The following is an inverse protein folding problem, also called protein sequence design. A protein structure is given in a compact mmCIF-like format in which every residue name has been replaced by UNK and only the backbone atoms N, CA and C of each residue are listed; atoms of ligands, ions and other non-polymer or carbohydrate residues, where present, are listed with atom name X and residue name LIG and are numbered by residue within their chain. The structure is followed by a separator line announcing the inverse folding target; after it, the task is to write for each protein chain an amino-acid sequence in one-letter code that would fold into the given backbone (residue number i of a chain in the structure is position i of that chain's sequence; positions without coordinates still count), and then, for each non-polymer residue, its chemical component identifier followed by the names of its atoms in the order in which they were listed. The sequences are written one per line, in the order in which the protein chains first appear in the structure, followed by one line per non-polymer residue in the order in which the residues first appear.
data_IF_154635522236
#
_entry.id   IF_154635522236
#
_cell.length_a   1.000
_cell.length_b   1.000
_cell.length_c   1.000
_cell.angle_alpha   90.00
_cell.angle_beta   90.00
_cell.angle_gamma   90.00
#
_symmetry.space_group_name_H-M   'P 1'
#
loop_
_entity.id
_entity.type
_entity.pdbx_description
1 polymer ?
#
# COMPACT_ATOMS: atom_id res chain seq x y z
N UNK A 1 -79.78 45.53 12.32
CA UNK A 1 -79.70 44.60 13.44
C UNK A 1 -78.27 43.64 12.90
N UNK A 2 -77.64 42.96 13.70
CA UNK A 2 -76.66 43.79 14.52
C UNK A 2 -75.44 44.30 14.27
N UNK A 3 -74.01 44.52 14.62
CA UNK A 3 -74.30 45.69 15.29
C UNK A 3 -72.40 45.92 14.57
N UNK A 4 -71.34 47.46 14.60
CA UNK A 4 -70.47 47.29 14.97
C UNK A 4 -68.95 47.03 14.67
N UNK A 5 -67.74 47.46 14.82
CA UNK A 5 -67.25 48.72 15.11
C UNK A 5 -65.62 48.88 14.04
N UNK A 6 -65.61 50.08 14.18
CA UNK A 6 -64.46 50.89 13.54
C UNK A 6 -63.10 50.27 14.37
N UNK A 7 -62.36 50.49 13.68
CA UNK A 7 -60.39 50.90 14.23
C UNK A 7 -59.98 51.84 12.92
N UNK A 8 -59.17 52.32 13.31
CA UNK A 8 -58.13 53.08 12.52
C UNK A 8 -57.34 53.57 13.54
N UNK A 9 -56.18 53.38 13.04
CA UNK A 9 -54.43 54.29 13.98
C UNK A 9 -53.47 53.99 12.79
N UNK A 10 -53.35 55.56 13.18
CA UNK A 10 -51.93 56.34 12.40
C UNK A 10 -50.76 56.13 13.20
N UNK A 11 -49.66 56.15 12.74
CA UNK A 11 -48.32 56.74 13.48
C UNK A 11 -46.90 56.39 12.15
N UNK A 12 -45.98 56.79 11.77
CA UNK A 12 -45.82 58.03 11.82
C UNK A 12 -43.72 58.03 12.24
N UNK A 13 -43.07 58.36 11.15
CA UNK A 13 -41.63 58.32 10.95
C UNK A 13 -40.96 58.77 12.09
N UNK A 14 -39.37 58.72 12.15
CA UNK A 14 -38.74 58.06 13.11
C UNK A 14 -37.96 59.48 13.55
N UNK A 15 -37.34 59.22 15.31
CA UNK A 15 -36.07 60.02 15.10
C UNK A 15 -35.07 59.28 15.76
N UNK A 16 -33.97 59.47 15.09
CA UNK A 16 -32.48 59.43 16.29
C UNK A 16 -32.22 59.99 17.55
N UNK A 17 -31.38 59.27 18.16
CA UNK A 17 -30.12 60.11 18.89
C UNK A 17 -29.30 59.22 18.90
N UNK A 18 -27.71 59.97 18.87
CA UNK A 18 -26.28 59.72 19.27
C UNK A 18 -26.25 59.83 20.57
N UNK A 19 -25.22 59.28 21.35
CA UNK A 19 -24.45 59.46 22.46
C UNK A 19 -24.68 58.14 23.36
N UNK A 20 -23.55 57.52 24.03
CA UNK A 20 -22.44 57.51 24.31
C UNK A 20 -21.64 56.64 25.09
N UNK A 21 -20.14 56.70 25.40
CA UNK A 21 -19.49 56.12 26.32
C UNK A 21 -18.88 54.49 26.23
N UNK A 22 -18.08 54.06 25.83
CA UNK A 22 -17.45 53.08 26.93
C UNK A 22 -16.03 53.03 26.40
N UNK A 23 -15.09 52.14 27.93
CA UNK A 23 -13.51 52.82 28.51
C UNK A 23 -12.95 52.09 27.53
N UNK A 24 -11.17 52.97 27.70
CA UNK A 24 -9.82 52.70 27.05
C UNK A 24 -9.62 51.12 27.46
N UNK A 25 -9.23 50.48 26.81
CA UNK A 25 -7.36 50.27 27.30
C UNK A 25 -6.67 49.02 25.63
N UNK A 26 -5.22 50.38 25.67
CA UNK A 26 -3.97 49.06 24.87
C UNK A 26 -4.09 48.20 23.62
N UNK A 27 -3.18 49.02 22.83
CA UNK A 27 -2.88 48.73 21.84
C UNK A 27 -2.05 47.10 21.34
N UNK A 28 -2.06 46.83 20.46
CA UNK A 28 -2.20 45.49 19.75
C UNK A 28 -0.07 45.46 19.36
N UNK A 29 0.54 44.96 19.90
CA UNK A 29 2.34 44.74 19.48
C UNK A 29 2.26 45.22 18.25
N UNK A 30 2.63 45.43 17.05
CA UNK A 30 3.68 45.26 15.37
C UNK A 30 4.31 44.14 15.76
N UNK A 31 4.06 43.73 14.36
CA UNK A 31 5.47 42.95 14.20
C UNK A 31 6.60 42.16 14.49
N UNK A 32 6.49 41.17 14.20
CA UNK A 32 7.39 40.07 13.93
C UNK A 32 7.31 39.48 12.90
N UNK A 33 8.26 40.15 11.80
CA UNK A 33 9.08 39.77 10.47
C UNK A 33 9.99 38.43 11.41
N UNK A 34 9.43 37.09 11.21
CA UNK A 34 10.09 36.35 11.19
C UNK A 34 11.06 35.92 10.03
N UNK A 35 12.47 36.43 9.75
CA UNK A 35 13.20 36.29 8.83
C UNK A 35 13.72 34.52 8.33
N UNK A 36 13.41 34.67 6.91
CA UNK A 36 14.14 33.60 6.38
C UNK A 36 15.95 33.85 6.90
N UNK A 37 15.70 32.39 7.44
CA UNK A 37 17.20 31.87 7.19
C UNK A 37 17.78 31.41 5.67
N UNK A 38 18.40 32.42 4.52
CA UNK A 38 18.98 31.62 3.78
C UNK A 38 20.38 31.24 4.41
N UNK A 39 21.07 30.62 4.12
CA UNK A 39 22.49 30.09 3.90
C UNK A 39 22.77 28.86 5.04
N UNK A 40 23.45 27.73 5.05
CA UNK A 40 24.52 27.61 4.06
C UNK A 40 24.96 25.95 3.62
N UNK A 41 25.30 25.81 2.22
CA UNK A 41 25.92 24.63 1.82
C UNK A 41 27.12 24.84 2.75
N UNK A 42 27.83 23.76 3.72
CA UNK A 42 28.68 23.37 3.61
C UNK A 42 29.33 22.14 3.10
N UNK A 43 30.36 22.80 3.07
CA UNK A 43 31.33 21.37 1.89
C UNK A 43 31.86 20.53 2.93
N UNK A 44 31.71 19.36 2.36
CA UNK A 44 32.46 18.05 2.09
C UNK A 44 33.83 18.15 3.52
N UNK A 45 33.64 16.31 3.93
CA UNK A 45 34.99 15.86 4.83
C UNK A 45 34.55 14.80 5.53
N UNK A 46 34.14 13.74 4.40
CA UNK A 46 34.37 12.43 4.28
C UNK A 46 35.85 11.53 4.20
N UNK A 47 35.89 11.77 5.62
CA UNK A 47 37.41 10.73 5.53
C UNK A 47 36.78 8.85 5.37
N UNK A 48 37.74 8.69 4.29
CA UNK A 48 37.64 7.20 4.16
C UNK A 48 38.40 6.25 5.29
N UNK A 49 38.14 4.99 5.63
CA UNK A 49 38.33 4.21 6.66
C UNK A 49 38.86 3.39 5.18
N UNK A 50 40.31 2.93 5.66
CA UNK A 50 41.14 2.14 4.90
C UNK A 50 40.87 0.63 4.73
N UNK A 51 41.30 0.27 3.29
CA UNK A 51 41.50 -0.79 3.08
C UNK A 51 42.19 -1.90 4.36
N UNK A 52 41.02 -3.08 4.54
CA UNK A 52 41.95 -4.32 5.43
C UNK A 52 41.65 -5.49 4.32
N UNK A 53 42.62 -6.10 3.77
CA UNK A 53 43.01 -6.92 2.81
C UNK A 53 42.53 -8.45 3.63
N UNK A 54 42.10 -9.12 3.01
CA UNK A 54 41.44 -10.67 3.56
C UNK A 54 42.92 -11.51 3.83
N UNK A 55 42.85 -12.13 4.77
CA UNK A 55 44.48 -13.08 5.02
C UNK A 55 43.27 -14.71 4.51
N UNK A 56 43.90 -15.27 3.70
CA UNK A 56 43.99 -16.83 3.48
C UNK A 56 43.75 -17.57 4.69
N UNK A 57 42.79 -18.69 4.65
CA UNK A 57 42.68 -19.59 5.35
C UNK A 57 41.51 -20.78 5.27
N UNK A 58 41.30 -21.43 4.04
CA UNK A 58 40.59 -22.28 4.22
C UNK A 58 40.90 -23.93 4.16
N UNK A 59 41.28 -24.56 5.50
CA UNK A 59 41.12 -26.07 5.32
C UNK A 59 40.02 -26.61 4.60
N UNK A 60 40.40 -27.36 3.46
CA UNK A 60 39.50 -28.40 2.55
C UNK A 60 39.04 -29.56 3.81
N UNK A 61 37.79 -30.39 4.17
CA UNK A 61 38.08 -31.45 4.11
C UNK A 61 37.38 -32.44 2.77
N UNK A 62 38.59 -33.58 3.12
CA UNK A 62 38.33 -34.44 2.09
C UNK A 62 36.87 -35.41 2.46
N UNK A 63 36.96 -36.46 1.11
CA UNK A 63 35.68 -37.69 1.35
C UNK A 63 35.63 -38.67 2.30
N UNK A 64 34.47 -38.93 2.78
CA UNK A 64 33.85 -40.21 3.13
C UNK A 64 32.44 -40.81 2.92
N UNK A 65 32.29 -41.66 2.29
CA UNK A 65 31.76 -42.49 1.59
C UNK A 65 30.09 -42.84 2.56
N UNK A 66 29.05 -42.58 2.25
CA UNK A 66 28.44 -43.84 1.55
C UNK A 66 26.44 -43.90 1.46
N UNK A 67 26.53 -44.06 0.66
CA UNK A 67 25.13 -43.80 0.00
C UNK A 67 24.14 -44.65 1.49
N UNK A 68 23.31 -44.09 1.59
CA UNK A 68 21.86 -44.63 2.06
C UNK A 68 20.42 -43.61 1.56
N UNK A 69 20.12 -44.51 0.66
CA UNK A 69 18.73 -43.96 0.19
C UNK A 69 17.62 -44.11 0.92
N UNK A 70 17.06 -43.04 1.37
CA UNK A 70 15.65 -42.76 2.29
C UNK A 70 14.93 -43.34 1.17
N UNK A 71 13.94 -44.41 1.65
CA UNK A 71 12.73 -44.96 1.89
C UNK A 71 11.77 -44.20 1.38
N UNK A 72 11.22 -43.80 0.29
CA UNK A 72 9.68 -43.02 0.01
C UNK A 72 9.00 -43.73 1.35
N UNK A 73 8.50 -42.71 1.86
CA UNK A 73 7.25 -42.86 2.47
C UNK A 73 6.33 -42.51 1.68
N UNK A 74 5.59 -43.67 1.02
CA UNK A 74 4.34 -43.81 0.08
C UNK A 74 3.18 -43.49 1.24
N UNK A 75 2.77 -42.19 1.36
CA UNK A 75 1.35 -41.67 2.23
C UNK A 75 1.22 -40.04 1.55
N UNK A 76 0.93 -39.95 0.57
CA UNK A 76 0.39 -38.45 -0.11
C UNK A 76 -0.83 -38.83 0.94
N UNK A 77 -1.55 -38.80 1.78
CA UNK A 77 -2.41 -38.05 2.46
C UNK A 77 -2.75 -36.96 1.20
N UNK A 78 -3.44 -36.90 0.44
CA UNK A 78 -4.28 -35.34 -0.28
C UNK A 78 -4.78 -34.73 1.24
N UNK A 79 -3.54 -33.59 1.37
CA UNK A 79 -4.88 -32.81 2.42
C UNK A 79 -6.05 -31.88 1.92
N UNK A 80 -6.81 -32.55 1.79
CA UNK A 80 -8.28 -31.49 1.42
C UNK A 80 -8.30 -30.56 2.55
N UNK A 81 -7.83 -29.38 1.26
CA UNK A 81 -8.05 -27.79 1.49
C UNK A 81 -9.44 -28.19 2.42
N UNK A 82 -9.87 -27.04 3.40
CA UNK A 82 -10.75 -27.56 4.65
C UNK A 82 -11.64 -26.46 3.75
N UNK A 83 -12.72 -27.58 2.95
CA UNK A 83 -13.77 -26.92 2.44
C UNK A 83 -14.16 -25.72 3.43
N UNK A 84 -14.80 -24.44 2.50
CA UNK A 84 -15.53 -23.52 3.56
C UNK A 84 -16.32 -24.01 4.48
N UNK A 85 -17.07 -23.86 5.47
CA UNK A 85 -17.88 -24.17 6.12
C UNK A 85 -19.27 -23.65 5.15
N UNK A 86 -20.07 -24.58 5.66
CA UNK A 86 -21.61 -24.42 4.37
C UNK A 86 -21.90 -23.41 4.95
N UNK A 87 -22.65 -22.55 4.18
CA UNK A 87 -23.42 -21.43 4.61
C UNK A 87 -24.32 -21.76 5.67
N UNK A 88 -24.55 -21.01 6.71
CA UNK A 88 -26.21 -21.13 7.74
C UNK A 88 -27.52 -21.04 6.86
N UNK A 89 -27.86 -21.99 7.35
CA UNK A 89 -28.96 -22.41 6.81
C UNK A 89 -30.22 -21.38 7.87
N UNK A 90 -31.34 -20.94 6.95
CA UNK A 90 -32.25 -19.62 7.33
C UNK A 90 -32.46 -19.67 9.27
N UNK A 91 -33.20 -20.47 9.38
CA UNK A 91 -32.83 -20.82 10.56
C UNK A 91 -31.98 -20.78 11.39
N UNK A 92 -30.49 -20.92 11.35
CA UNK A 92 -29.22 -20.79 12.11
C UNK A 92 -29.52 -19.39 12.17
N UNK A 93 -29.61 -19.00 10.84
CA UNK A 93 -29.15 -17.56 10.35
C UNK A 93 -30.11 -16.66 11.29
N UNK A 94 -31.26 -16.58 11.00
CA UNK A 94 -32.17 -16.00 12.55
C UNK A 94 -31.81 -16.21 13.76
N UNK A 95 -31.23 -17.41 14.44
CA UNK A 95 -30.55 -17.40 15.55
C UNK A 95 -29.67 -16.87 15.83
N UNK A 96 -28.37 -16.47 14.48
CA UNK A 96 -27.24 -15.63 14.91
C UNK A 96 -27.33 -14.08 15.17
N UNK A 97 -28.50 -13.71 14.41
CA UNK A 97 -28.98 -12.56 14.21
C UNK A 97 -30.01 -11.96 15.62
N UNK A 98 -30.41 -12.67 16.12
CA UNK A 98 -31.44 -12.62 18.02
C UNK A 98 -29.87 -12.84 19.05
N UNK A 99 -29.22 -13.44 18.60
CA UNK A 99 -28.75 -14.11 20.03
C UNK A 99 -27.17 -13.83 20.01
N UNK A 100 -26.89 -14.49 18.51
CA UNK A 100 -25.47 -13.94 18.55
C UNK A 100 -24.50 -12.94 18.87
N UNK A 101 -23.20 -13.73 19.28
CA UNK A 101 -22.30 -12.88 19.48
C UNK A 101 -21.30 -12.27 18.67
N UNK A 102 -20.25 -11.55 18.69
CA UNK A 102 -19.44 -10.93 17.86
C UNK A 102 -18.94 -12.17 17.05
N UNK A 103 -18.35 -13.29 17.86
CA UNK A 103 -17.57 -14.09 16.88
C UNK A 103 -18.64 -14.90 15.94
N UNK A 104 -19.94 -15.45 16.72
CA UNK A 104 -21.15 -15.62 15.45
C UNK A 104 -21.17 -14.89 14.27
N UNK A 105 -21.60 -13.70 14.42
CA UNK A 105 -21.25 -12.84 13.71
C UNK A 105 -20.66 -12.51 12.71
N UNK A 106 -19.36 -12.67 13.35
CA UNK A 106 -17.79 -12.43 12.19
C UNK A 106 -18.09 -13.48 11.54
N UNK A 107 -18.33 -14.92 11.72
CA UNK A 107 -18.79 -15.94 10.68
C UNK A 107 -19.26 -15.66 10.21
N UNK A 108 -20.79 -15.68 10.53
CA UNK A 108 -21.69 -15.07 9.64
C UNK A 108 -21.42 -14.44 8.74
N UNK A 109 -20.98 -13.45 8.65
CA UNK A 109 -20.56 -11.98 8.05
C UNK A 109 -19.71 -12.41 6.86
N UNK A 110 -18.62 -13.13 7.31
CA UNK A 110 -17.50 -14.19 6.79
C UNK A 110 -18.32 -14.91 5.27
N UNK A 111 -19.11 -15.94 5.77
CA UNK A 111 -19.93 -16.81 5.20
C UNK A 111 -20.58 -16.08 4.39
N UNK A 112 -21.56 -15.18 4.82
CA UNK A 112 -21.81 -13.77 3.83
C UNK A 112 -21.24 -13.30 2.33
N UNK A 113 -20.26 -12.84 2.79
CA UNK A 113 -19.59 -12.13 2.22
C UNK A 113 -18.58 -13.25 1.08
N UNK A 114 -18.54 -14.22 1.36
CA UNK A 114 -17.84 -15.21 0.32
C UNK A 114 -19.01 -15.75 -0.86
N UNK A 115 -20.42 -16.03 -0.01
CA UNK A 115 -21.57 -16.26 -0.99
C UNK A 115 -22.15 -15.13 -1.70
N UNK A 116 -21.58 -13.64 -1.85
CA UNK A 116 -22.39 -12.65 -2.21
C UNK A 116 -23.76 -12.38 -1.33
N UNK A 117 -24.55 -12.74 -0.21
CA UNK A 117 -25.47 -12.89 0.53
C UNK A 117 -26.07 -11.34 0.85
N UNK A 118 -26.03 -10.49 0.07
CA UNK A 118 -26.03 -9.10 0.01
C UNK A 118 -27.33 -8.39 1.24
N UNK A 119 -28.40 -9.16 0.82
CA UNK A 119 -29.31 -9.37 2.22
C UNK A 119 -29.30 -9.41 3.65
N UNK A 120 -27.97 -11.11 3.19
CA UNK A 120 -27.92 -11.47 5.22
C UNK A 120 -26.57 -10.66 5.38
N UNK A 121 -25.85 -9.98 5.18
CA UNK A 121 -25.08 -9.05 5.06
C UNK A 121 -25.96 -7.53 6.00
N UNK A 122 -26.40 -7.18 4.96
CA UNK A 122 -27.30 -5.67 5.65
C UNK A 122 -27.46 -5.98 7.10
N UNK A 123 -28.56 -7.22 7.06
CA UNK A 123 -29.15 -7.91 8.66
C UNK A 123 -28.31 -7.71 9.63
N UNK A 124 -27.21 -8.25 9.26
CA UNK A 124 -25.96 -8.80 9.91
C UNK A 124 -25.18 -7.01 10.34
N UNK A 125 -25.16 -6.18 9.51
CA UNK A 125 -25.00 -5.05 10.04
C UNK A 125 -25.31 -4.18 10.77
N UNK A 126 -27.49 -4.31 10.73
CA UNK A 126 -28.05 -3.81 11.59
C UNK A 126 -27.94 -4.22 13.09
N UNK A 127 -27.70 -5.75 12.97
CA UNK A 127 -27.53 -5.98 14.00
C UNK A 127 -26.05 -5.62 15.26
N UNK A 128 -25.22 -5.65 14.38
CA UNK A 128 -23.71 -5.06 15.23
C UNK A 128 -23.91 -3.35 14.92
N UNK A 129 -24.54 -2.84 14.70
CA UNK A 129 -24.49 -1.45 15.19
C UNK A 129 -25.62 -1.27 16.41
N UNK A 130 -25.96 -2.20 16.86
CA UNK A 130 -27.42 -2.40 18.20
C UNK A 130 -26.82 -2.67 19.10
N UNK A 131 -25.83 -4.13 19.08
CA UNK A 131 -25.79 -5.22 19.62
C UNK A 131 -25.13 -4.99 21.28
N UNK A 132 -24.23 -3.50 20.92
CA UNK A 132 -23.73 -3.03 22.23
C UNK A 132 -23.96 -1.93 22.29
N UNK A 133 -24.83 -1.18 23.11
CA UNK A 133 -25.33 -0.33 23.20
C UNK A 133 -24.37 0.80 24.46
N UNK A 134 -23.86 1.84 24.04
CA UNK A 134 -23.27 2.33 24.80
C UNK A 134 -23.28 3.17 26.15
N UNK A 135 -22.13 2.83 27.08
CA UNK A 135 -21.07 3.21 26.85
C UNK A 135 -20.15 1.78 27.25
N UNK A 136 -18.94 1.61 26.35
CA UNK A 136 -18.54 0.40 25.90
C UNK A 136 -17.00 0.86 26.32
N UNK A 137 -16.44 -0.53 26.89
CA UNK A 137 -14.82 -0.66 27.05
C UNK A 137 -14.30 -0.48 25.68
N UNK A 138 -13.45 0.04 25.49
CA UNK A 138 -12.14 -0.09 24.19
C UNK A 138 -12.39 -1.56 23.18
N UNK A 139 -12.03 -2.37 24.07
CA UNK A 139 -11.75 -4.07 23.59
C UNK A 139 -12.74 -4.43 22.34
N UNK A 140 -14.33 -4.29 23.27
CA UNK A 140 -15.66 -3.84 22.93
C UNK A 140 -15.28 -3.06 21.68
N UNK A 141 -15.30 -2.36 21.63
CA UNK A 141 -15.46 -1.05 20.56
C UNK A 141 -14.88 -1.20 19.57
N UNK A 142 -13.43 -1.77 19.47
CA UNK A 142 -12.29 -2.49 18.59
C UNK A 142 -13.14 -3.99 18.18
N UNK A 143 -13.17 -4.98 18.85
CA UNK A 143 -14.01 -5.93 18.49
C UNK A 143 -15.05 -5.67 17.19
N UNK A 144 -16.17 -5.02 18.03
CA UNK A 144 -17.22 -4.69 16.91
C UNK A 144 -17.24 -3.93 15.59
N UNK A 145 -15.90 -3.06 15.78
CA UNK A 145 -15.87 -2.49 14.20
C UNK A 145 -15.05 -3.14 13.29
N UNK A 146 -14.15 -4.42 14.03
CA UNK A 146 -12.87 -5.04 13.01
C UNK A 146 -14.13 -6.40 12.63
N UNK A 147 -15.20 -6.75 13.36
CA UNK A 147 -16.60 -7.55 12.80
C UNK A 147 -16.92 -6.28 11.82
N UNK A 148 -17.65 -5.19 11.71
CA UNK A 148 -18.26 -4.95 10.61
C UNK A 148 -17.38 -4.86 9.78
N UNK A 149 -16.11 -4.72 9.58
CA UNK A 149 -14.75 -4.50 8.45
C UNK A 149 -15.55 -5.97 8.02
N UNK A 150 -15.01 -6.95 8.50
CA UNK A 150 -15.61 -8.44 7.91
C UNK A 150 -16.81 -8.63 6.90
N UNK A 151 -17.78 -8.01 7.72
CA UNK A 151 -18.89 -7.55 7.11
C UNK A 151 -19.56 -6.57 5.55
N UNK A 152 -17.93 -6.07 5.40
CA UNK A 152 -18.09 -5.11 4.49
C UNK A 152 -18.55 -3.83 4.42
N UNK A 153 -18.67 -3.30 5.64
CA UNK A 153 -19.28 -2.32 6.39
C UNK A 153 -18.32 -0.78 7.17
N UNK A 154 -17.38 -0.38 5.77
CA UNK A 154 -16.27 0.27 6.51
C UNK A 154 -17.24 1.47 7.09
N UNK A 155 -18.21 2.09 6.84
CA UNK A 155 -19.19 3.39 7.08
C UNK A 155 -19.83 3.33 8.28
N UNK A 156 -20.42 1.94 8.69
CA UNK A 156 -20.60 1.37 10.41
C UNK A 156 -19.77 1.28 10.98
N UNK A 157 -18.70 0.76 10.46
CA UNK A 157 -17.37 0.58 11.81
C UNK A 157 -16.68 1.90 12.22
N UNK A 158 -17.21 2.72 11.30
CA UNK A 158 -16.47 4.13 11.72
C UNK A 158 -17.12 4.60 12.80
N UNK A 159 -19.10 4.53 12.63
CA UNK A 159 -19.27 5.03 13.25
C UNK A 159 -19.57 4.38 14.58
N UNK A 160 -19.09 2.92 15.17
CA UNK A 160 -19.00 2.63 16.28
C UNK A 160 -17.84 2.87 17.02
N UNK A 161 -16.63 2.88 15.94
CA UNK A 161 -15.23 3.69 16.85
C UNK A 161 -15.62 5.26 17.33
N UNK A 162 -16.19 6.06 16.69
CA UNK A 162 -16.57 7.54 16.98
C UNK A 162 -17.46 7.77 18.16
N UNK A 163 -17.98 6.44 18.63
CA UNK A 163 -18.68 6.57 19.86
C UNK A 163 -17.30 6.70 20.66
N UNK A 164 -16.18 6.42 20.69
CA UNK A 164 -14.71 6.13 21.61
C UNK A 164 -14.20 6.87 21.04
N UNK A 165 -13.12 7.78 22.39
CA UNK A 165 -12.35 8.42 21.75
C UNK A 165 -11.33 8.34 22.76
N UNK A 166 -10.06 7.75 23.02
CA UNK A 166 -9.45 6.56 24.02
C UNK A 166 -8.19 8.54 24.53
N UNK A 167 -7.99 8.49 25.53
CA UNK A 167 -6.85 9.34 25.54
C UNK A 167 -5.56 9.13 25.22
N UNK A 168 -4.61 9.89 24.99
CA UNK A 168 -3.66 9.54 24.86
C UNK A 168 -2.80 8.11 24.92
N UNK A 169 -2.00 7.45 24.37
CA UNK A 169 -1.13 6.21 24.74
C UNK A 169 -1.58 4.63 23.88
N UNK A 170 -1.36 3.76 24.19
CA UNK A 170 -1.33 2.71 23.54
C UNK A 170 -2.69 2.52 23.24
N UNK A 171 -3.76 2.75 23.65
CA UNK A 171 -5.40 2.49 23.49
C UNK A 171 -5.66 3.68 22.06
N UNK A 172 -5.03 4.86 22.12
CA UNK A 172 -5.24 5.61 21.11
C UNK A 172 -4.64 5.05 20.24
N UNK A 173 -3.36 4.65 19.83
CA UNK A 173 -2.75 4.07 18.82
C UNK A 173 -3.42 2.63 18.19
N UNK A 174 -4.21 1.84 18.84
CA UNK A 174 -5.03 0.49 18.70
C UNK A 174 -6.12 1.46 17.87
N UNK A 175 -6.78 2.34 18.28
CA UNK A 175 -7.80 2.97 17.92
C UNK A 175 -8.09 3.72 16.31
N UNK A 176 -6.75 4.70 16.46
CA UNK A 176 -6.34 5.30 15.25
C UNK A 176 -5.73 4.46 14.21
N UNK A 177 -5.07 2.69 14.42
CA UNK A 177 -4.58 1.84 13.51
C UNK A 177 -6.33 1.25 12.64
N UNK A 178 -7.61 1.07 13.67
CA UNK A 178 -8.67 0.53 13.01
C UNK A 178 -9.46 1.71 12.60
N UNK A 179 -9.28 3.02 12.62
CA UNK A 179 -10.39 4.05 11.72
C UNK A 179 -9.40 4.12 10.69
N UNK A 180 -8.26 3.89 11.19
CA UNK A 180 -7.13 3.96 9.38
C UNK A 180 -7.72 2.63 8.14
N UNK A 181 -7.84 1.55 9.11
CA UNK A 181 -8.34 0.19 8.34
C UNK A 181 -9.94 0.61 7.79
N UNK A 182 -10.93 1.09 8.91
CA UNK A 182 -12.11 1.33 8.20
C UNK A 182 -11.94 2.29 6.93
N UNK A 183 -11.30 3.62 7.23
CA UNK A 183 -11.28 4.70 6.26
C UNK A 183 -11.04 4.19 5.25
N UNK A 184 -9.53 3.61 5.19
CA UNK A 184 -8.95 2.92 4.23
C UNK A 184 -10.03 1.83 3.15
N UNK A 185 -10.85 1.19 3.49
CA UNK A 185 -11.88 -0.14 3.03
C UNK A 185 -13.11 0.68 2.63
N UNK A 186 -13.29 2.38 3.31
CA UNK A 186 -14.47 3.37 2.50
C UNK A 186 -13.86 3.97 1.61
N UNK A 187 -12.91 3.91 1.22
CA UNK A 187 -12.16 4.86 0.15
C UNK A 187 -12.40 5.99 0.52
N UNK A 188 -12.06 6.55 2.11
CA UNK A 188 -12.09 7.89 2.98
C UNK A 188 -10.66 8.11 3.02
N UNK A 189 -9.94 8.24 1.82
CA UNK A 189 -8.55 8.69 1.65
C UNK A 189 -8.23 9.87 2.59
N UNK A 190 -9.40 11.03 2.86
CA UNK A 190 -8.54 11.63 3.46
C UNK A 190 -8.66 11.81 4.89
N UNK A 191 -10.02 10.71 5.56
CA UNK A 191 -9.80 10.54 7.31
C UNK A 191 -8.55 9.38 7.10
N UNK A 192 -8.15 8.58 5.87
CA UNK A 192 -7.25 8.01 6.22
C UNK A 192 -5.82 8.27 6.09
N UNK A 193 -5.60 8.94 5.19
CA UNK A 193 -4.86 10.09 5.97
C UNK A 193 -4.07 10.43 6.77
N UNK A 194 -5.80 10.74 7.76
CA UNK A 194 -5.69 12.20 8.63
C UNK A 194 -5.18 10.78 10.02
N UNK A 195 -5.96 10.07 10.07
CA UNK A 195 -5.55 8.64 10.96
C UNK A 195 -4.29 8.54 11.13
N UNK A 196 -3.28 8.23 10.02
CA UNK A 196 -1.93 7.21 9.71
C UNK A 196 -1.04 9.03 10.46
N UNK A 197 -1.16 10.07 10.21
CA UNK A 197 -0.51 11.45 10.71
C UNK A 197 -0.95 11.61 11.85
N UNK A 198 -2.07 11.19 12.84
CA UNK A 198 -2.19 11.37 13.90
C UNK A 198 -1.65 10.05 14.86
N UNK A 199 -1.67 8.66 13.88
CA UNK A 199 -0.92 7.63 14.15
C UNK A 199 0.90 8.23 14.74
N UNK A 200 1.57 8.51 13.41
CA UNK A 200 2.87 9.22 13.92
C UNK A 200 2.78 10.06 15.04
N UNK A 201 2.22 10.50 15.06
CA UNK A 201 2.31 11.57 16.48
C UNK A 201 2.38 10.98 17.95
N UNK A 202 1.43 9.72 17.86
CA UNK A 202 0.72 9.27 19.50
C UNK A 202 1.82 7.58 19.12
N UNK A 203 2.10 7.09 18.19
CA UNK A 203 2.70 5.95 18.34
C UNK A 203 4.25 6.01 18.46
N UNK A 204 5.22 7.28 18.67
CA UNK A 204 6.75 7.37 19.00
C UNK A 204 7.47 6.72 18.13
N UNK A 205 7.30 5.14 16.88
CA UNK A 205 7.71 4.65 15.65
C UNK A 205 6.86 5.62 14.24
N UNK A 206 8.62 5.90 13.76
CA UNK A 206 8.36 6.42 12.41
C UNK A 206 7.00 5.58 11.20
N UNK A 207 6.84 6.38 10.50
CA UNK A 207 5.57 5.99 9.95
C UNK A 207 5.93 5.18 8.88
N UNK A 208 7.49 5.19 8.34
CA UNK A 208 8.85 4.25 7.74
C UNK A 208 8.74 3.03 8.57
N UNK A 209 8.76 3.47 9.78
CA UNK A 209 8.87 1.80 10.96
C UNK A 209 7.81 1.16 10.79
N UNK A 210 6.49 2.11 10.48
CA UNK A 210 5.53 1.26 11.29
C UNK A 210 4.72 0.40 10.01
N UNK A 211 4.69 -0.63 10.52
CA UNK A 211 4.24 -1.86 9.13
C UNK A 211 2.94 -2.12 9.69
N UNK A 212 2.15 -1.96 8.93
CA UNK A 212 0.28 -2.12 8.79
C UNK A 212 -0.43 -3.51 8.44
N UNK A 213 -1.06 -3.77 8.65
CA UNK A 213 -2.11 -5.11 8.16
C UNK A 213 -2.83 -4.38 7.25
N UNK A 214 -2.92 -4.82 5.91
CA UNK A 214 -3.83 -4.47 4.76
C UNK A 214 -4.76 -5.58 4.49
N UNK A 215 -4.39 -6.76 4.53
CA UNK A 215 -5.34 -7.96 4.43
C UNK A 215 -5.06 -9.15 4.89
N UNK A 216 -5.62 -10.16 5.09
CA UNK A 216 -5.39 -11.62 5.19
C UNK A 216 -5.56 -12.54 3.58
N UNK A 217 -4.25 -13.14 3.74
CA UNK A 217 -4.66 -13.71 2.21
C UNK A 217 -5.55 -15.10 2.76
N UNK A 218 -6.19 -15.98 1.93
CA UNK A 218 -6.36 -17.13 2.45
C UNK A 218 -5.81 -18.25 2.72
N UNK A 219 -4.45 -18.15 2.57
CA UNK A 219 -3.64 -19.15 3.23
C UNK A 219 -3.43 -18.73 5.22
N UNK A 220 -3.85 -17.28 5.26
CA UNK A 220 -3.56 -16.88 6.62
C UNK A 220 -3.00 -16.04 6.64
N UNK A 221 -1.75 -15.56 5.98
CA UNK A 221 -1.05 -14.84 5.88
C UNK A 221 -1.33 -13.37 5.71
N UNK A 222 -0.35 -12.24 6.83
CA UNK A 222 -0.91 -11.06 6.96
C UNK A 222 -0.24 -10.44 5.67
N UNK A 223 -0.87 -9.59 4.37
CA UNK A 223 -0.29 -8.96 3.78
C UNK A 223 0.12 -7.48 4.31
N UNK A 224 1.36 -6.94 4.65
CA UNK A 224 1.06 -5.79 5.50
C UNK A 224 2.35 -4.77 4.62
N UNK A 225 2.61 -3.34 4.84
CA UNK A 225 2.64 -2.66 3.83
C UNK A 225 3.19 -1.30 5.02
N UNK A 226 4.42 -0.77 4.96
CA UNK A 226 4.96 0.38 5.75
C UNK A 226 3.54 1.86 5.51
N UNK A 227 3.46 1.94 6.72
CA UNK A 227 2.58 3.55 7.13
C UNK A 227 3.15 4.60 6.10
N UNK A 228 4.06 4.67 5.99
CA UNK A 228 4.93 6.01 5.00
C UNK A 228 3.87 5.58 3.30
N UNK A 229 4.16 4.47 3.04
CA UNK A 229 3.53 4.05 1.65
C UNK A 229 2.68 4.19 1.58
N UNK A 230 1.67 3.90 2.98
CA UNK A 230 -0.11 4.45 2.59
C UNK A 230 -0.08 5.54 2.88
N UNK A 231 0.37 6.56 3.63
CA UNK A 231 0.19 7.86 3.77
C UNK A 231 0.11 8.28 2.32
N UNK A 232 1.47 8.00 1.64
CA UNK A 232 1.51 8.53 0.13
C UNK A 232 0.67 8.12 -0.51
N UNK A 233 0.31 6.91 -0.58
CA UNK A 233 -0.80 6.30 -1.33
C UNK A 233 -2.58 7.06 -1.36
N UNK A 234 -2.48 7.58 -0.10
CA UNK A 234 -3.92 7.92 0.42
C UNK A 234 -3.69 9.95 -0.42
N UNK A 235 -2.43 10.55 -0.13
CA UNK A 235 -2.19 11.57 -0.54
C UNK A 235 -1.93 11.77 -2.19
N UNK A 236 -1.61 10.70 -2.74
CA UNK A 236 -1.64 10.68 -4.18
C UNK A 236 -3.32 10.81 -4.82
N UNK A 237 -3.93 9.25 -4.03
CA UNK A 237 -5.46 9.25 -4.72
C UNK A 237 -6.43 10.74 -4.29
N UNK A 238 -5.89 11.91 -3.55
CA UNK A 238 -6.54 12.75 -2.98
C UNK A 238 -5.85 14.38 -4.17
N UNK A 239 -5.12 13.92 -4.81
CA UNK A 239 -4.71 14.76 -5.65
C UNK A 239 -3.21 15.61 -5.20
N UNK A 240 -2.56 14.88 -4.21
CA UNK A 240 -1.52 15.49 -3.69
C UNK A 240 -0.26 14.66 -4.25
N UNK A 241 0.17 14.53 -5.16
CA UNK A 241 0.86 13.11 -5.89
C UNK A 241 2.29 14.16 -5.64
N UNK A 242 2.32 15.01 -5.56
CA UNK A 242 3.99 15.91 -5.18
C UNK A 242 4.33 15.61 -3.82
N UNK A 243 3.24 16.35 -2.90
CA UNK A 243 3.51 16.14 -1.12
C UNK A 243 3.73 14.17 -1.31
N UNK A 244 3.00 13.55 -1.64
CA UNK A 244 3.20 11.78 -1.79
C UNK A 244 5.05 11.67 -2.08
N UNK A 245 5.06 11.75 -3.17
CA UNK A 245 6.39 11.80 -3.41
C UNK A 245 7.79 12.54 -2.91
N UNK A 246 7.60 13.63 -2.26
CA UNK A 246 8.34 14.45 -1.99
C UNK A 246 8.58 12.89 -0.20
N UNK A 247 7.50 12.94 0.26
CA UNK A 247 7.57 11.85 1.70
C UNK A 247 8.07 10.88 1.41
N UNK A 248 8.29 9.90 -0.12
CA UNK A 248 8.60 8.80 -0.20
C UNK A 248 10.16 8.84 -0.05
N UNK A 249 10.29 10.26 -1.11
CA UNK A 249 12.01 10.50 -1.27
C UNK A 249 12.69 11.05 0.06
N UNK A 250 11.76 11.31 1.00
CA UNK A 250 12.83 11.46 2.42
C UNK A 250 12.88 10.50 3.42
N UNK A 251 12.18 9.14 3.15
CA UNK A 251 12.35 8.30 3.79
C UNK A 251 13.95 7.70 3.79
N UNK A 252 14.34 7.12 5.00
CA UNK A 252 15.51 6.61 5.03
C UNK A 252 16.24 5.11 5.30
N UNK A 253 15.12 4.16 5.01
CA UNK A 253 15.10 3.14 4.92
C UNK A 253 15.63 2.52 3.44
N UNK A 254 17.39 1.75 3.46
CA UNK A 254 17.79 1.44 2.49
C UNK A 254 17.44 0.06 2.21
N UNK A 255 18.02 -0.29 0.62
CA UNK A 255 17.74 -1.73 0.76
C UNK A 255 16.63 -1.98 -0.69
N UNK A 256 16.25 -3.15 -0.98
CA UNK A 256 15.08 -3.31 -1.60
C UNK A 256 14.13 -2.17 -1.71
N UNK A 257 13.51 -2.23 -0.31
CA UNK A 257 12.24 -1.50 -0.21
C UNK A 257 12.51 -0.29 -0.24
N UNK A 258 14.18 0.72 0.29
CA UNK A 258 14.01 1.15 -0.19
C UNK A 258 14.43 2.04 -1.93
N UNK A 259 14.81 1.06 -2.94
CA UNK A 259 14.65 1.58 -3.85
C UNK A 259 13.15 1.47 -4.79
N UNK A 260 12.12 0.70 -4.38
CA UNK A 260 11.00 0.56 -4.88
C UNK A 260 10.05 1.57 -4.39
N UNK A 261 10.55 2.12 -3.16
CA UNK A 261 10.01 3.58 -2.43
C UNK A 261 10.31 4.63 -3.14
N UNK A 262 12.17 4.88 -4.00
CA UNK A 262 12.47 6.33 -4.82
C UNK A 262 11.64 5.63 -6.08
N UNK A 263 11.58 4.82 -6.87
CA UNK A 263 10.78 3.95 -7.66
C UNK A 263 9.85 4.95 -7.82
N UNK A 264 9.06 4.11 -6.97
CA UNK A 264 7.55 5.18 -6.84
C UNK A 264 7.41 6.79 -6.66
N UNK A 265 8.83 7.27 -5.80
CA UNK A 265 8.97 8.63 -5.57
C UNK A 265 9.07 9.41 -7.01
N UNK A 266 9.47 9.05 -7.89
CA UNK A 266 10.24 9.55 -9.03
C UNK A 266 9.05 9.55 -10.00
N UNK A 267 8.00 8.20 -10.25
CA UNK A 267 7.21 8.98 -10.63
C UNK A 267 5.88 10.00 -10.67
N UNK A 268 6.28 9.51 -9.17
CA UNK A 268 4.99 10.78 -8.25
C UNK A 268 5.54 12.39 -8.60
N UNK A 269 7.11 12.39 -8.52
CA UNK A 269 8.04 13.55 -8.98
C UNK A 269 8.04 14.04 -10.25
N UNK A 270 7.28 13.41 -11.17
CA UNK A 270 7.57 13.60 -12.63
C UNK A 270 7.50 14.97 -13.18
N UNK A 271 7.16 16.19 -12.17
CA UNK A 271 7.64 17.45 -12.86
C UNK A 271 8.67 18.26 -11.64
N UNK A 272 9.67 17.32 -11.41
CA UNK A 272 10.58 17.59 -10.87
C UNK A 272 11.88 17.48 -12.32
N UNK A 273 12.60 18.24 -12.29
CA UNK A 273 13.82 18.73 -13.53
C UNK A 273 14.66 17.03 -13.55
N UNK A 274 14.76 17.11 -15.12
CA UNK A 274 15.31 15.73 -15.01
C UNK A 274 16.59 15.57 -14.29
N UNK A 275 17.25 16.30 -13.95
CA UNK A 275 18.78 16.08 -13.11
C UNK A 275 18.48 15.31 -11.79
N UNK A 276 17.16 16.30 -11.24
CA UNK A 276 16.63 15.90 -10.18
C UNK A 276 15.92 14.15 -10.02
N UNK A 277 15.41 13.93 -11.10
CA UNK A 277 14.76 12.60 -11.07
C UNK A 277 16.06 11.53 -11.19
N UNK A 278 16.67 11.96 -11.91
CA UNK A 278 18.29 11.18 -12.15
C UNK A 278 19.04 10.75 -10.84
N UNK A 279 19.33 12.10 -10.10
CA UNK A 279 19.89 11.57 -8.59
C UNK A 279 18.67 10.46 -7.76
N UNK A 280 17.44 11.11 -7.72
CA UNK A 280 16.60 9.52 -7.44
C UNK A 280 16.89 8.50 -7.58
N UNK A 281 16.53 8.39 -9.05
CA UNK A 281 17.19 7.26 -9.77
C UNK A 281 18.30 6.04 -9.88
N UNK A 282 19.60 7.14 -9.73
CA UNK A 282 20.75 6.66 -8.99
C UNK A 282 20.85 6.56 -7.70
N UNK A 283 20.61 6.55 -6.49
CA UNK A 283 19.90 6.14 -5.45
C UNK A 283 19.10 5.32 -5.66
N UNK A 284 18.25 5.02 -5.95
CA UNK A 284 17.32 3.50 -6.49
C UNK A 284 18.06 2.36 -7.03
N UNK A 285 18.79 2.54 -8.16
CA UNK A 285 19.57 2.32 -8.85
C UNK A 285 20.88 1.38 -7.81
N UNK A 286 21.53 1.80 -7.37
CA UNK A 286 22.69 1.54 -6.01
C UNK A 286 22.10 1.13 -4.93
N UNK A 287 20.71 0.72 -4.45
CA UNK A 287 19.94 0.17 -3.59
C UNK A 287 19.43 -1.34 -3.88
N UNK A 288 19.12 -1.24 -4.96
CA UNK A 288 18.63 -2.50 -6.14
C UNK A 288 19.59 -3.60 -6.14
N UNK A 289 20.58 -2.79 -6.99
CA UNK A 289 21.68 -3.50 -7.25
C UNK A 289 22.66 -4.17 -5.89
N UNK A 290 23.22 -3.03 -5.15
CA UNK A 290 23.59 -3.90 -3.86
C UNK A 290 22.48 -5.18 -2.92
N UNK A 291 21.50 -5.15 -3.15
CA UNK A 291 20.42 -6.37 -2.98
C UNK A 291 19.93 -7.02 -3.77
N UNK A 292 21.04 -6.87 -5.23
CA UNK A 292 20.65 -8.16 -6.14
C UNK A 292 19.61 -8.85 -6.73
N UNK A 293 18.59 -7.35 -6.72
CA UNK A 293 17.39 -7.11 -7.44
C UNK A 293 17.63 -6.85 -8.80
N UNK A 294 18.12 -7.76 -10.15
CA UNK A 294 18.31 -7.19 -11.40
C UNK A 294 17.19 -7.26 -11.92
N UNK A 295 15.77 -7.40 -11.37
CA UNK A 295 14.98 -7.07 -12.49
C UNK A 295 14.24 -5.66 -12.26
N UNK A 296 14.22 -5.26 -11.29
CA UNK A 296 14.20 -4.12 -10.49
C UNK A 296 15.78 -2.90 -11.40
N UNK A 297 16.50 -3.24 -11.10
CA UNK A 297 17.99 -2.74 -11.70
C UNK A 297 17.12 -2.47 -13.38
N UNK A 298 16.72 -3.52 -13.91
CA UNK A 298 16.68 -3.50 -15.28
C UNK A 298 15.63 -2.38 -15.70
N UNK A 299 14.24 -2.41 -15.05
CA UNK A 299 13.29 -1.33 -14.68
C UNK A 299 13.67 0.32 -14.24
N UNK A 300 14.58 0.40 -13.46
CA UNK A 300 15.06 1.56 -13.13
C UNK A 300 15.97 2.00 -14.27
N UNK A 301 16.95 1.63 -15.00
CA UNK A 301 17.92 1.86 -16.11
C UNK A 301 16.76 2.30 -16.90
N UNK A 302 15.44 1.61 -17.47
CA UNK A 302 14.57 2.06 -18.49
C UNK A 302 14.14 2.82 -18.07
N UNK A 303 13.45 3.48 -16.90
CA UNK A 303 12.85 4.24 -16.29
C UNK A 303 14.09 5.77 -16.52
N UNK A 304 15.37 5.53 -16.04
CA UNK A 304 16.78 6.49 -16.42
C UNK A 304 16.59 6.84 -17.86
N UNK A 305 16.51 5.87 -18.90
CA UNK A 305 16.85 6.06 -20.03
C UNK A 305 15.63 6.70 -20.95
N UNK A 306 14.48 7.10 -20.19
CA UNK A 306 13.33 7.87 -20.94
C UNK A 306 13.14 9.10 -20.33
N UNK A 307 14.77 9.51 -19.16
CA UNK A 307 15.05 10.86 -19.69
C UNK A 307 15.78 11.51 -20.50
N UNK A 308 15.41 13.30 -21.00
CA UNK A 308 16.42 13.52 -21.80
C UNK A 308 17.65 13.69 -21.24
N UNK A 309 18.50 12.54 -22.03
CA UNK A 309 20.48 11.91 -21.36
C UNK A 309 20.42 11.07 -21.78
N UNK A 310 21.22 11.72 -23.03
CA UNK A 310 22.51 10.40 -23.70
C UNK A 310 23.01 9.68 -23.11
N UNK A 311 23.44 9.96 -22.09
CA UNK A 311 24.38 9.45 -21.00
C UNK A 311 23.63 8.45 -20.44
N UNK A 312 22.66 8.47 -19.95
CA UNK A 312 21.42 7.41 -19.31
C UNK A 312 21.08 6.00 -20.49
N UNK A 313 20.77 6.77 -21.72
CA UNK A 313 20.73 5.71 -23.12
C UNK A 313 21.90 4.59 -22.94
N UNK A 314 23.36 5.53 -23.21
CA UNK A 314 24.23 4.80 -23.43
C UNK A 314 24.72 3.97 -21.93
N UNK A 315 24.36 4.75 -20.88
CA UNK A 315 24.52 3.24 -19.50
C UNK A 315 23.48 2.18 -19.72
N UNK A 316 22.44 2.74 -19.79
CA UNK A 316 21.30 1.20 -20.32
C UNK A 316 21.68 0.41 -21.09
N UNK A 317 22.25 1.12 -22.14
CA UNK A 317 23.28 -0.23 -23.50
C UNK A 317 24.56 -0.63 -22.80
N UNK A 318 24.98 -0.16 -22.79
CA UNK A 318 26.48 -0.66 -21.60
C UNK A 318 26.38 -2.04 -20.77
N UNK A 319 24.87 -1.48 -19.92
CA UNK A 319 24.48 -2.38 -18.76
C UNK A 319 24.17 -3.74 -18.90
N UNK A 320 23.00 -3.48 -20.33
CA UNK A 320 22.17 -4.48 -20.37
C UNK A 320 22.40 -5.85 -20.69
N UNK A 321 23.99 -6.02 -21.63
CA UNK A 321 24.74 -7.24 -21.66
C UNK A 321 25.25 -7.86 -20.42
N UNK A 322 25.31 -7.05 -19.39
CA UNK A 322 26.23 -7.17 -18.12
C UNK A 322 24.92 -7.90 -16.49
N UNK A 323 23.78 -7.83 -17.55
CA UNK A 323 22.51 -8.04 -17.05
C UNK A 323 21.78 -9.46 -17.42
N UNK A 324 22.08 -9.73 -18.50
CA UNK A 324 21.72 -10.97 -19.48
C UNK A 324 20.42 -9.76 -19.92
N UNK A 325 19.55 -8.71 -20.02
CA UNK A 325 18.23 -8.36 -20.07
C UNK A 325 18.45 -7.91 -21.97
N UNK A 326 18.57 -9.19 -22.58
CA UNK A 326 18.69 -9.04 -24.58
C UNK A 326 17.25 -8.15 -24.82
N UNK A 327 16.07 -8.34 -23.71
CA UNK A 327 14.91 -7.76 -24.15
C UNK A 327 14.58 -6.40 -24.37
N UNK A 328 15.29 -5.90 -23.30
CA UNK A 328 15.83 -4.51 -23.12
C UNK A 328 16.60 -3.54 -24.04
N UNK A 329 17.90 -3.98 -23.77
CA UNK A 329 18.66 -3.91 -25.03
C UNK A 329 17.83 -3.70 -27.17
N UNK A 330 16.91 -4.91 -27.04
CA UNK A 330 16.19 -4.74 -28.06
C UNK A 330 15.56 -3.64 -28.37
N UNK A 331 14.42 -3.50 -27.02
CA UNK A 331 13.83 -2.44 -27.05
C UNK A 331 14.64 -1.26 -27.24
N UNK A 332 15.36 -0.55 -27.00
CA UNK A 332 16.13 0.42 -26.90
C UNK A 332 16.57 0.81 -27.99
N UNK A 333 16.94 -0.14 -29.15
CA UNK A 333 17.81 -0.53 -30.08
C UNK A 333 17.10 -0.11 -31.65
N UNK A 334 16.14 -0.75 -31.19
CA UNK A 334 14.99 -1.45 -32.45
C UNK A 334 14.72 0.36 -33.28
N UNK A 335 14.98 1.19 -32.14
CA UNK A 335 14.57 2.29 -33.04
C UNK A 335 15.57 3.11 -33.82
N UNK A 336 17.04 2.44 -33.45
CA UNK A 336 18.44 3.24 -34.00
C UNK A 336 18.81 2.76 -35.51
N UNK A 337 18.66 3.19 -36.65
CA UNK A 337 18.94 2.26 -37.85
C UNK A 337 20.32 1.79 -37.97
N UNK A 338 21.03 2.53 -37.36
CA UNK A 338 22.33 1.77 -37.28
C UNK A 338 22.35 0.62 -36.47
N UNK A 339 21.63 0.39 -35.87
CA UNK A 339 21.62 -0.71 -34.31
C UNK A 339 20.79 -2.22 -35.45
N UNK A 340 20.38 -2.15 -36.93
CA UNK A 340 19.82 -3.13 -37.81
C UNK A 340 20.40 -4.20 -37.26
N UNK A 341 21.65 -4.11 -37.79
CA UNK A 341 22.61 -5.64 -37.49
C UNK A 341 22.05 -6.47 -36.03
N UNK A 342 22.65 -5.68 -35.11
CA UNK A 342 22.42 -5.75 -33.50
C UNK A 342 21.33 -6.29 -33.56
N UNK A 343 20.24 -5.76 -33.51
CA UNK A 343 18.69 -6.06 -33.49
C UNK A 343 17.95 -7.10 -34.01
N UNK A 344 18.47 -7.41 -35.56
CA UNK A 344 18.28 -8.96 -35.44
C UNK A 344 18.89 -9.62 -34.90
N UNK A 345 20.30 -9.98 -34.88
CA UNK A 345 20.40 -10.74 -33.28
C UNK A 345 19.75 -11.09 -32.46
N UNK A 346 19.50 -9.84 -31.61
CA UNK A 346 18.58 -9.70 -30.54
C UNK A 346 17.10 -10.31 -30.79
N UNK A 347 17.09 -9.96 -31.92
CA UNK A 347 15.32 -10.70 -32.25
C UNK A 347 15.61 -12.32 -32.33
N UNK A 348 17.06 -13.00 -32.93
CA UNK A 348 17.06 -14.67 -33.11
C UNK A 348 17.01 -14.93 -31.66
N UNK A 349 17.86 -14.35 -31.16
CA UNK A 349 18.03 -14.58 -29.55
C UNK A 349 16.67 -15.05 -28.40
N UNK A 350 15.85 -13.69 -28.72
CA UNK A 350 14.50 -13.87 -28.27
C UNK A 350 13.33 -14.48 -28.79
N UNK A 351 13.71 -15.26 -29.90
CA UNK A 351 12.86 -16.55 -30.68
C UNK A 351 13.39 -17.87 -30.36
N UNK A 352 14.44 -17.67 -30.40
CA UNK A 352 15.33 -19.42 -29.65
C UNK A 352 14.52 -19.99 -28.54
N UNK A 353 14.26 -21.17 -28.22
CA UNK A 353 13.67 -21.71 -26.99
C UNK A 353 14.67 -21.09 -26.36
N UNK A 354 14.54 -20.74 -25.03
CA UNK A 354 15.90 -20.32 -23.79
C UNK A 354 16.32 -21.97 -23.30
N UNK A 355 17.58 -22.24 -23.43
CA UNK A 355 18.02 -23.56 -22.78
C UNK A 355 17.16 -24.01 -21.82
N UNK A 356 16.80 -25.48 -21.30
CA UNK A 356 16.62 -25.79 -20.25
C UNK A 356 17.46 -25.59 -19.24
N UNK A 357 17.02 -24.79 -17.82
CA UNK A 357 17.84 -23.89 -17.32
C UNK A 357 17.49 -22.78 -16.67
N UNK A 358 17.17 -21.85 -17.74
CA UNK A 358 16.74 -20.29 -17.10
C UNK A 358 15.13 -20.85 -16.53
N UNK A 359 15.12 -20.10 -15.13
CA UNK A 359 13.89 -19.98 -14.14
C UNK A 359 12.69 -20.37 -14.95
N UNK A 360 12.59 -21.06 -15.92
CA UNK A 360 10.88 -21.96 -16.49
C UNK A 360 11.57 -23.43 -16.52
N UNK A 361 11.18 -23.96 -15.33
CA UNK A 361 11.36 -25.30 -15.20
C UNK A 361 10.23 -25.84 -16.13
N UNK A 362 10.47 -26.93 -16.88
CA UNK A 362 9.60 -27.57 -17.65
C UNK A 362 8.33 -28.07 -17.58
N UNK A 363 7.20 -27.14 -17.48
CA UNK A 363 5.70 -27.82 -16.99
C UNK A 363 5.39 -28.94 -18.43
N UNK A 364 5.37 -29.94 -17.38
CA UNK A 364 5.11 -30.96 -18.73
C UNK A 364 4.40 -30.97 -19.24
N UNK A 365 4.62 -30.79 -20.94
CA UNK A 365 3.82 -31.43 -21.98
C UNK A 365 3.29 -32.23 -21.61
N UNK A 366 1.83 -32.32 -21.39
CA UNK A 366 0.67 -33.68 -22.04
C UNK A 366 1.16 -33.89 -22.84
N UNK A 367 1.39 -35.49 -24.01
CA UNK A 367 1.12 -35.63 -25.02
C UNK A 367 -0.28 -35.95 -24.96
N UNK A 368 -0.70 -34.56 -25.95
CA UNK A 368 -1.88 -34.65 -26.92
C UNK A 368 -2.38 -36.47 -27.40
N UNK A 369 -2.95 -37.20 -27.05
CA UNK A 369 -3.58 -38.31 -27.91
C UNK A 369 -3.77 -38.32 -28.90
N UNK A 370 -3.16 -39.15 -30.12
CA UNK A 370 -3.24 -39.52 -31.25
C UNK A 370 -4.75 -39.57 -31.76
N UNK A 371 -5.27 -38.91 -32.56
CA UNK A 371 -6.55 -38.84 -32.85
C UNK A 371 -6.94 -40.86 -33.63
N UNK A 372 -7.58 -41.30 -33.42
CA UNK A 372 -8.37 -42.58 -33.84
C UNK A 372 -8.25 -42.13 -35.58
N UNK A 373 -7.16 -43.80 -35.98
CA UNK A 373 -7.93 -43.60 -37.76
C UNK A 373 -9.22 -44.01 -37.77
N UNK A 374 -10.17 -43.44 -38.44
CA UNK A 374 -11.48 -43.66 -39.11
C UNK A 374 -11.17 -44.72 -40.45
N UNK A 375 -11.35 -45.93 -40.64
CA UNK A 375 -11.10 -46.86 -41.59
C UNK A 375 -12.63 -46.97 -41.98
N UNK A 376 -13.39 -46.64 -43.54
CA UNK A 376 -14.81 -46.95 -43.48
C UNK A 376 -14.96 -48.31 -43.92
N UNK A 377 -16.11 -48.91 -43.44
CA UNK A 377 -16.41 -50.14 -44.04
C UNK A 377 -18.06 -50.73 -44.65
N UNK A 378 -18.38 -51.28 -45.43
CA UNK A 378 -19.15 -50.61 -47.01
C UNK A 378 -20.35 -50.71 -46.56
#
# INVERSE_FOLDING_TARGET
MPFSSTAAITAGTPADPDAGAGHRIAPSPRGRRLARPLLALAALGLTLPAVAQPAAGIPSPEPAASRAAPARPDNAEAETSPEAPPLLSEKAFAEVLRSGDLEQLDAACRQSADADRKERLRQLQQRLLTIHPAPQPLPVVLANADVLLSCRAPSEAMTVLNRYGPAAGAERVQWLQLQWRAAAAGLDHRRAALALERLQREGGTPLDGLTLPLQRREDGTLVSRSGLELLATHLESRGFPRIAGELLAQARRPGLSGALRLQQAVALLAELPAPQRDALLETALEQAAAAGAWGLVAELLDTQAALPSERAVARRLRLSGRIDDAYGEWRWLRQDPTAAARVRQLEIQLRSPRDPGGHAADLPVVPTGTPPSTTPSP
#
